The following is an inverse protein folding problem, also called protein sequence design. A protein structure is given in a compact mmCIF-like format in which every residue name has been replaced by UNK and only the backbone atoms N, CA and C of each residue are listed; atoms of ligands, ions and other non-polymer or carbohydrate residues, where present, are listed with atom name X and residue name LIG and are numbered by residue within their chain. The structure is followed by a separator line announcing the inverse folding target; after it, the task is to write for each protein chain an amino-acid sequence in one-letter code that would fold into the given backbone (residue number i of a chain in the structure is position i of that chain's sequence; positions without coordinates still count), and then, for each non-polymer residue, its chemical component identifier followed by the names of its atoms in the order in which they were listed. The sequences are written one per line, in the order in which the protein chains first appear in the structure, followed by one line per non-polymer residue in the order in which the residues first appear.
data_IF_276059253215
#
_entry.id   IF_276059253215
#
_cell.length_a   1.000
_cell.length_b   1.000
_cell.length_c   1.000
_cell.angle_alpha   90.00
_cell.angle_beta   90.00
_cell.angle_gamma   90.00
#
_symmetry.space_group_name_H-M   'P 1'
#
loop_
_entity.id
_entity.type
_entity.pdbx_description
1 polymer ?
#
# COMPACT_ATOMS: atom_id res chain seq x y z
N UNK A 1 21.29 -22.75 42.06
CA UNK A 1 19.95 -22.18 41.33
C UNK A 1 19.54 -20.64 41.14
N UNK A 2 19.75 -19.75 41.85
CA UNK A 2 19.54 -18.07 42.07
C UNK A 2 20.22 -17.57 40.76
N UNK A 3 21.25 -18.23 40.17
CA UNK A 3 21.86 -17.72 39.46
C UNK A 3 21.48 -18.15 37.87
N UNK A 4 21.34 -18.88 37.84
CA UNK A 4 20.45 -19.82 36.56
C UNK A 4 19.23 -19.19 36.31
N UNK A 5 18.36 -18.78 37.61
CA UNK A 5 16.84 -18.24 37.57
C UNK A 5 17.39 -16.77 36.94
N UNK A 6 18.34 -16.18 37.18
CA UNK A 6 18.69 -14.66 36.52
C UNK A 6 18.93 -14.46 35.61
N UNK A 7 19.91 -15.16 35.14
CA UNK A 7 20.32 -15.69 33.69
C UNK A 7 19.21 -15.78 32.44
N UNK A 8 18.47 -16.88 32.95
CA UNK A 8 17.18 -16.62 32.19
C UNK A 8 16.02 -15.89 32.26
N UNK A 9 16.23 -15.07 33.16
CA UNK A 9 15.47 -13.95 33.19
C UNK A 9 15.92 -12.41 31.95
N UNK A 10 17.11 -12.61 32.60
CA UNK A 10 18.05 -11.72 31.17
C UNK A 10 17.95 -12.37 30.22
N UNK A 11 18.21 -13.32 29.72
CA UNK A 11 17.49 -13.90 28.35
C UNK A 11 16.40 -13.46 27.46
N UNK A 12 15.27 -13.60 28.89
CA UNK A 12 13.75 -13.37 28.30
C UNK A 12 13.88 -11.76 28.24
N UNK A 13 14.28 -10.39 29.02
CA UNK A 13 14.26 -9.25 28.78
C UNK A 13 14.87 -9.19 27.39
N UNK A 14 16.22 -9.71 26.93
CA UNK A 14 16.89 -9.36 25.79
C UNK A 14 15.74 -9.47 24.02
N UNK A 15 15.47 -10.46 24.88
CA UNK A 15 14.73 -11.08 23.43
C UNK A 15 13.28 -10.12 23.20
N UNK A 16 12.59 -9.55 24.35
CA UNK A 16 11.50 -8.41 24.43
C UNK A 16 11.99 -7.19 23.70
N UNK A 17 13.33 -7.28 23.67
CA UNK A 17 14.16 -5.52 23.26
C UNK A 17 14.00 -5.66 21.75
N UNK A 18 14.75 -6.77 21.44
CA UNK A 18 14.90 -6.86 19.98
C UNK A 18 13.93 -7.43 19.13
N UNK A 19 12.37 -6.67 19.24
CA UNK A 19 11.77 -6.53 18.41
C UNK A 19 11.65 -5.22 17.89
N UNK A 20 12.61 -5.37 17.01
CA UNK A 20 12.77 -4.09 16.00
C UNK A 20 11.55 -3.90 15.29
N UNK A 21 10.19 -3.13 15.36
CA UNK A 21 9.32 -2.94 14.63
C UNK A 21 10.47 -2.38 12.85
N UNK A 22 10.64 -3.41 12.19
CA UNK A 22 11.11 -3.17 11.04
C UNK A 22 9.77 -2.27 10.10
N UNK A 23 10.29 -1.45 10.03
CA UNK A 23 9.88 -0.19 9.07
C UNK A 23 10.40 -0.61 7.70
N UNK A 24 9.41 -1.59 6.80
CA UNK A 24 9.83 -2.16 6.25
C UNK A 24 9.80 -0.76 5.09
N UNK A 25 11.15 -0.09 5.12
CA UNK A 25 11.44 0.86 4.08
C UNK A 25 11.45 0.38 2.94
N UNK A 26 10.87 0.36 1.91
CA UNK A 26 10.72 -0.14 0.48
C UNK A 26 9.74 -0.95 -0.09
N UNK A 27 8.58 -1.62 1.03
CA UNK A 27 7.50 -1.84 0.92
C UNK A 27 6.76 -1.35 0.59
N UNK A 28 5.34 -1.95 -0.78
CA UNK A 28 4.20 -1.76 -0.63
C UNK A 28 3.60 -1.01 0.29
N UNK A 29 3.88 -2.63 1.02
CA UNK A 29 2.17 -2.53 2.85
C UNK A 29 2.29 -0.79 3.45
N UNK A 30 0.74 -0.39 3.60
CA UNK A 30 0.74 0.42 4.60
C UNK A 30 -0.23 1.59 3.75
N UNK A 31 -0.14 2.65 4.04
CA UNK A 31 -1.20 3.69 3.77
C UNK A 31 -0.29 4.85 2.81
N UNK A 32 -1.06 5.34 1.77
CA UNK A 32 -0.49 6.29 0.86
C UNK A 32 -1.73 7.42 0.43
N UNK A 33 -1.28 8.33 0.32
CA UNK A 33 -2.02 9.64 -0.23
C UNK A 33 -1.12 9.97 -1.34
N UNK A 34 -2.24 10.05 -2.11
CA UNK A 34 -2.12 10.89 -3.25
C UNK A 34 -1.55 12.38 -3.51
N UNK A 35 -0.71 12.49 -4.47
CA UNK A 35 0.06 13.68 -4.62
C UNK A 35 -0.13 14.30 -5.76
N UNK A 36 -0.28 13.77 -6.96
CA UNK A 36 -0.88 13.75 -8.34
C UNK A 36 -1.71 12.44 -9.20
N UNK A 37 -2.68 13.03 -9.99
CA UNK A 37 -3.59 12.42 -10.69
C UNK A 37 -3.71 12.65 -12.12
N UNK A 38 -3.67 12.31 -13.19
CA UNK A 38 -4.31 12.83 -14.11
C UNK A 38 -5.09 12.69 -14.44
N UNK A 39 -6.26 12.20 -13.88
CA UNK A 39 -7.65 11.49 -13.57
C UNK A 39 -8.60 12.47 -13.17
N UNK A 40 -8.30 13.37 -12.23
CA UNK A 40 -9.19 14.18 -11.78
C UNK A 40 -8.06 14.99 -10.71
N UNK A 41 -7.85 16.38 -10.72
CA UNK A 41 -7.21 17.37 -10.07
C UNK A 41 -7.85 17.71 -8.45
N UNK A 42 -8.90 17.16 -8.51
CA UNK A 42 -9.35 18.20 -6.91
C UNK A 42 -9.71 16.76 -6.23
N UNK A 43 -9.62 15.17 -6.48
CA UNK A 43 -10.18 14.14 -5.54
C UNK A 43 -8.44 13.93 -4.60
N UNK A 44 -8.62 14.29 -3.42
CA UNK A 44 -7.77 13.79 -2.87
C UNK A 44 -7.91 12.15 -2.26
N UNK A 45 -7.31 10.90 -3.05
CA UNK A 45 -7.25 9.67 -3.00
C UNK A 45 -6.65 9.29 -1.88
N UNK A 46 -6.83 8.23 -0.76
CA UNK A 46 -6.02 7.57 0.21
C UNK A 46 -6.25 5.96 -0.39
N UNK A 47 -5.04 5.03 -0.37
CA UNK A 47 -4.74 3.78 -0.62
C UNK A 47 -4.31 2.54 0.14
N UNK A 48 -4.73 1.94 1.04
CA UNK A 48 -4.16 1.50 1.76
C UNK A 48 -4.00 -0.01 0.77
N UNK A 49 -2.28 -0.67 1.14
CA UNK A 49 -2.23 -1.95 0.80
C UNK A 49 -1.70 -2.54 1.84
N UNK A 50 -1.98 -4.13 1.75
CA UNK A 50 -1.84 -5.07 2.70
C UNK A 50 -1.56 -6.90 1.91
N UNK A 51 0.14 -6.29 2.30
CA UNK A 51 0.91 -7.71 1.69
C UNK A 51 0.77 -8.87 2.53
N UNK A 52 0.83 -9.72 1.60
CA UNK A 52 0.85 -10.86 2.51
C UNK A 52 1.53 -12.27 1.39
N UNK A 53 2.96 -12.11 1.60
CA UNK A 53 4.01 -12.76 1.05
C UNK A 53 4.33 -11.82 -0.76
N UNK A 54 3.56 -12.86 -1.91
CA UNK A 54 3.66 -11.98 -3.22
C UNK A 54 2.87 -11.32 -3.30
N UNK A 55 1.33 -11.64 -2.80
CA UNK A 55 0.30 -10.94 -3.36
C UNK A 55 -0.05 -10.16 -2.42
N UNK A 56 -0.92 -9.34 -2.70
CA UNK A 56 -1.29 -7.71 -2.15
C UNK A 56 -3.12 -7.25 -2.68
N UNK A 57 -3.45 -6.89 -1.54
CA UNK A 57 -5.05 -6.18 -1.49
C UNK A 57 -4.57 -5.36 -1.37
N UNK A 58 -4.87 -4.20 -1.97
CA UNK A 58 -4.95 -2.58 -2.64
C UNK A 58 -6.67 -2.28 -2.32
N UNK A 59 -7.22 -0.79 -1.44
CA UNK A 59 -8.21 -0.74 -1.70
C UNK A 59 -7.65 0.97 -1.69
N UNK A 60 -8.34 1.38 -2.67
CA UNK A 60 -8.69 3.00 -2.67
C UNK A 60 -9.73 3.69 -2.27
N UNK A 61 -9.80 4.84 -1.26
CA UNK A 61 -11.34 5.81 -0.72
C UNK A 61 -12.02 6.21 -1.85
N UNK A 62 -11.62 6.41 -3.08
CA UNK A 62 -12.40 6.47 -4.48
C UNK A 62 -13.01 5.71 -5.34
N UNK A 63 -13.07 4.31 -4.36
CA UNK A 63 -13.96 3.36 -4.78
C UNK A 63 -13.14 2.16 -5.87
N UNK A 64 -12.26 2.07 -6.53
CA UNK A 64 -11.47 0.74 -6.74
C UNK A 64 -10.73 0.51 -5.92
N UNK A 65 -10.68 -1.22 -6.14
CA UNK A 65 -9.59 -2.17 -5.56
C UNK A 65 -8.90 -3.28 -6.45
N UNK A 66 -7.88 -3.59 -5.84
CA UNK A 66 -7.09 -4.69 -6.65
C UNK A 66 -6.98 -5.43 -5.91
N UNK A 67 -6.15 -6.51 -6.44
CA UNK A 67 -5.18 -8.13 -5.85
C UNK A 67 -4.17 -7.85 -7.19
N UNK A 68 -2.63 -7.50 -6.76
CA UNK A 68 -1.60 -7.22 -7.07
C UNK A 68 -0.58 -8.47 -6.45
N UNK A 69 0.61 -8.45 -7.50
CA UNK A 69 1.59 -9.83 -7.20
C UNK A 69 3.00 -9.15 -7.54
N UNK A 70 3.56 -9.43 -7.08
CA UNK A 70 5.30 -9.05 -6.77
C UNK A 70 5.93 -10.12 -7.31
N UNK A 71 7.01 -10.32 -8.26
CA UNK A 71 7.93 -11.15 -8.99
C UNK A 71 8.15 -12.12 -8.22
N UNK A 72 8.98 -11.50 -6.79
CA UNK A 72 9.45 -12.24 -5.51
C UNK A 72 9.19 -12.14 -4.54
N UNK A 73 9.00 -13.10 -3.06
CA UNK A 73 8.32 -12.77 -2.03
C UNK A 73 9.22 -11.87 -0.88
N UNK A 74 10.39 -11.46 -1.41
CA UNK A 74 11.41 -10.19 -0.75
C UNK A 74 10.97 -8.95 -0.89
N UNK A 75 11.92 -8.12 -0.85
CA UNK A 75 11.52 -6.74 -1.54
C UNK A 75 11.55 -6.55 -2.89
N UNK A 76 10.50 -6.38 -3.31
CA UNK A 76 10.80 -6.32 -5.05
C UNK A 76 9.55 -4.78 -4.94
N UNK A 77 10.28 -4.17 -5.76
CA UNK A 77 10.16 -2.85 -6.14
C UNK A 77 8.67 -2.43 -7.38
N UNK A 78 8.23 -3.71 -7.89
CA UNK A 78 7.32 -3.68 -8.76
C UNK A 78 6.24 -4.67 -8.82
N UNK A 79 4.84 -4.46 -8.89
CA UNK A 79 3.82 -5.69 -8.80
C UNK A 79 3.24 -5.19 -9.90
N UNK A 80 2.24 -6.16 -10.30
CA UNK A 80 1.55 -6.36 -11.75
C UNK A 80 -0.27 -6.74 -11.15
N UNK A 81 -1.34 -6.83 -11.90
CA UNK A 81 -2.65 -7.33 -11.15
C UNK A 81 -3.85 -6.91 -11.63
N UNK A 82 -4.89 -6.88 -11.18
CA UNK A 82 -6.39 -6.81 -11.65
C UNK A 82 -7.11 -5.65 -10.76
N UNK A 83 -7.26 -4.79 -11.22
CA UNK A 83 -8.52 -4.26 -10.06
C UNK A 83 -9.85 -3.82 -10.81
N UNK A 84 -10.59 -3.08 -10.15
CA UNK A 84 -12.43 -3.34 -10.34
C UNK A 84 -12.49 -1.51 -9.82
N UNK A 85 -13.14 -1.23 -10.44
CA UNK A 85 -13.94 -0.13 -9.72
C UNK A 85 -15.63 -0.16 -9.39
N UNK A 86 -15.75 -0.16 -8.07
CA UNK A 86 -17.18 -0.30 -7.25
C UNK A 86 -18.23 0.20 -8.35
N UNK A 87 -19.33 -0.60 -8.11
CA UNK A 87 -20.86 0.00 -9.08
C UNK A 87 -21.29 1.42 -8.90
N UNK A 88 -21.34 1.72 -7.54
CA UNK A 88 -21.27 3.06 -7.30
C UNK A 88 -20.41 4.26 -7.38
N UNK A 89 -19.47 4.16 -8.42
CA UNK A 89 -18.32 4.95 -9.28
C UNK A 89 -19.00 4.86 -10.54
N UNK A 90 -19.92 5.76 -11.32
CA UNK A 90 -20.53 5.70 -12.80
C UNK A 90 -19.54 6.18 -13.61
N UNK A 91 -18.33 7.19 -13.22
CA UNK A 91 -17.11 7.67 -14.13
C UNK A 91 -16.67 6.55 -15.18
N UNK A 92 -16.96 4.82 -14.35
CA UNK A 92 -16.04 3.83 -15.26
C UNK A 92 -16.70 2.81 -15.12
N UNK A 93 -16.37 1.78 -15.96
CA UNK A 93 -17.25 0.69 -16.62
C UNK A 93 -16.62 -0.48 -15.01
N UNK A 94 -17.80 -1.18 -14.47
CA UNK A 94 -17.01 -2.34 -13.81
C UNK A 94 -16.27 -2.93 -13.72
N UNK A 95 -15.83 -3.42 -15.46
CA UNK A 95 -15.07 -4.22 -16.07
C UNK A 95 -13.43 -3.99 -15.05
N UNK A 96 -12.65 -5.67 -15.13
CA UNK A 96 -11.88 -5.18 -14.46
C UNK A 96 -10.59 -4.91 -15.64
N UNK A 97 -9.61 -4.20 -14.78
CA UNK A 97 -8.43 -3.54 -15.76
C UNK A 97 -6.89 -3.96 -15.22
N UNK A 98 -6.04 -3.70 -15.67
CA UNK A 98 -4.59 -3.81 -15.48
C UNK A 98 -4.47 -2.84 -14.18
N UNK A 99 -3.73 -3.07 -13.37
CA UNK A 99 -2.80 -1.95 -12.86
C UNK A 99 -1.44 -2.64 -12.48
N UNK A 100 -0.23 -1.54 -12.58
CA UNK A 100 1.00 -1.97 -12.71
C UNK A 100 1.02 -0.82 -11.58
N UNK A 101 1.85 -1.10 -10.40
CA UNK A 101 2.65 -0.50 -9.38
C UNK A 101 4.29 -0.48 -9.09
N UNK A 102 4.40 0.51 -9.39
CA UNK A 102 6.30 0.67 -8.65
C UNK A 102 6.64 1.70 -7.39
N UNK A 103 7.41 0.97 -6.68
CA UNK A 103 7.59 1.68 -5.20
C UNK A 103 8.85 1.89 -5.42
N UNK A 104 9.38 2.85 -4.83
CA UNK A 104 10.57 3.71 -4.28
C UNK A 104 10.38 4.71 -3.20
N UNK A 105 10.95 4.17 -1.94
CA UNK A 105 11.17 4.62 -0.40
C UNK A 105 9.40 4.99 -0.50
N UNK A 106 9.55 6.25 0.19
CA UNK A 106 7.86 7.22 0.59
C UNK A 106 7.12 7.62 -0.83
N UNK A 107 7.11 6.87 -2.12
CA UNK A 107 6.65 6.98 -3.34
C UNK A 107 5.84 5.84 -4.09
N UNK A 108 4.99 5.52 -4.21
CA UNK A 108 4.05 4.73 -4.94
C UNK A 108 3.54 5.31 -6.23
N UNK A 109 4.00 5.00 -7.55
CA UNK A 109 3.52 4.92 -8.68
C UNK A 109 2.58 3.49 -8.84
N UNK A 110 1.14 4.38 -9.27
CA UNK A 110 -0.14 3.49 -9.72
C UNK A 110 0.10 3.80 -11.36
N UNK A 111 -0.35 2.77 -12.21
CA UNK A 111 -0.67 3.05 -13.53
C UNK A 111 -1.85 2.01 -13.57
N UNK A 112 -3.37 2.28 -14.31
CA UNK A 112 -4.00 1.50 -14.59
C UNK A 112 -4.59 1.71 -16.24
N UNK A 113 -5.30 0.61 -16.78
CA UNK A 113 -6.14 1.14 -18.24
C UNK A 113 -7.61 0.77 -17.76
N UNK A 114 -8.46 2.02 -17.21
CA UNK A 114 -9.86 1.71 -16.92
C UNK A 114 -10.92 2.52 -18.51
N UNK A 115 -11.43 1.09 -18.44
CA UNK A 115 -12.80 1.43 -19.30
C UNK A 115 -13.91 2.46 -18.66
N UNK A 116 -13.97 3.32 -19.67
CA UNK A 116 -14.70 4.52 -18.56
C UNK A 116 -16.45 3.99 -19.14
N UNK A 117 -17.54 4.21 -19.09
CA UNK A 117 -19.01 4.40 -18.79
C UNK A 117 -19.15 4.05 -20.28
N UNK A 118 -18.83 5.02 -21.13
CA UNK A 118 -18.98 5.00 -22.39
C UNK A 118 -17.87 4.02 -23.27
N UNK A 119 -17.36 2.97 -22.84
CA UNK A 119 -16.59 2.01 -23.69
C UNK A 119 -15.44 2.77 -24.10
N UNK A 120 -15.04 4.21 -23.92
CA UNK A 120 -13.38 4.48 -23.78
C UNK A 120 -12.60 3.81 -23.50
N UNK A 121 -11.12 4.27 -23.79
CA UNK A 121 -10.34 3.51 -22.59
C UNK A 121 -9.54 4.70 -22.17
N UNK A 122 -9.36 4.85 -20.81
CA UNK A 122 -8.56 6.01 -20.53
C UNK A 122 -6.83 5.03 -19.78
N UNK A 123 -6.16 5.66 -19.55
CA UNK A 123 -4.62 5.36 -18.78
C UNK A 123 -4.73 5.99 -17.85
N UNK A 124 -4.49 5.77 -16.79
CA UNK A 124 -4.63 7.01 -15.39
C UNK A 124 -3.55 6.63 -15.13
N UNK A 125 -2.51 7.82 -13.86
CA UNK A 125 -1.53 7.93 -13.50
C UNK A 125 -1.19 8.21 -12.31
N UNK A 126 -1.07 7.81 -11.49
CA UNK A 126 -1.34 8.13 -9.90
C UNK A 126 -0.17 8.04 -9.17
N UNK A 127 0.09 9.55 -8.68
CA UNK A 127 1.37 9.20 -8.14
C UNK A 127 1.19 9.49 -6.23
N UNK A 128 1.55 8.77 -5.24
CA UNK A 128 1.09 8.67 -3.93
C UNK A 128 2.56 9.17 -3.14
N UNK A 129 2.24 9.79 -1.86
CA UNK A 129 2.89 9.43 -1.16
C UNK A 129 2.95 8.57 0.28
N UNK A 130 3.68 8.05 0.74
CA UNK A 130 3.39 7.31 2.18
C UNK A 130 2.40 8.17 3.26
N UNK A 131 1.98 8.07 3.65
CA UNK A 131 0.97 8.22 4.93
C UNK A 131 1.74 8.02 6.11
N UNK A 132 2.40 9.22 6.57
CA UNK A 132 3.41 8.95 8.07
C UNK A 132 2.21 9.38 9.29
N UNK A 133 2.01 8.53 10.15
CA UNK A 133 1.28 8.39 11.20
C UNK A 133 1.30 10.07 11.87
N UNK A 134 0.97 11.11 12.25
CA UNK A 134 0.89 12.04 12.80
C UNK A 134 0.88 11.64 14.54
N UNK A 135 2.15 11.96 14.79
CA UNK A 135 2.41 11.53 15.97
C UNK A 135 1.25 12.02 17.33
N UNK A 136 0.47 11.32 17.69
CA UNK A 136 -0.67 11.96 18.83
C UNK A 136 0.26 12.42 20.05
N UNK A 137 1.22 13.19 20.13
CA UNK A 137 1.78 14.21 21.33
C UNK A 137 2.35 15.05 20.85
N UNK A 138 1.70 16.61 20.81
CA UNK A 138 1.90 17.80 20.83
C UNK A 138 1.39 18.67 21.93
N UNK A 139 1.87 17.98 22.82
CA UNK A 139 1.30 18.77 24.31
C UNK A 139 2.62 20.11 24.86
N UNK A 140 2.14 21.36 24.01
CA UNK A 140 2.91 22.74 24.79
C UNK A 140 2.05 22.53 25.60
#
# INVERSE_FOLDING_TARGET
MRYAVKLLLFITIILLVSQEARSEEGSFSGQWEQIHSNASVREKCHVGIIRQGRFMRISASNGWSAIAETSSYGNAAYAAGMGRWSSYVEKYSQKAFYILLAVRGDRLMVIMKAEKADGSNQLIKTLFSRRTAKPLYDKR
#
